data_IF_492343749195
#
_entry.id   IF_492343749195
#
_cell.length_a   1.000
_cell.length_b   1.000
_cell.length_c   1.000
_cell.angle_alpha   90.00
_cell.angle_beta   90.00
_cell.angle_gamma   90.00
#
_symmetry.space_group_name_H-M   'P 1'
#
loop_
_entity.id
_entity.type
_entity.pdbx_description
1 polymer ?
#
# COMPACT_ATOMS: atom_id res chain seq x y z
N UNK A 1 10.07 5.45 -15.67
CA UNK A 1 8.50 4.79 -15.19
C UNK A 1 9.54 4.39 -13.74
N UNK A 2 9.18 4.95 -12.82
CA UNK A 2 9.84 4.70 -11.18
C UNK A 2 9.24 2.90 -10.37
N UNK A 3 10.32 2.21 -9.61
CA UNK A 3 9.48 1.24 -9.25
C UNK A 3 7.78 1.52 -8.77
N UNK A 4 7.87 2.91 -7.82
CA UNK A 4 6.71 2.90 -7.48
C UNK A 4 5.29 2.63 -8.57
N UNK A 5 5.37 3.30 -9.94
CA UNK A 5 4.65 3.14 -10.42
C UNK A 5 4.08 2.08 -11.59
N UNK A 6 5.38 1.09 -11.42
CA UNK A 6 5.44 -0.52 -11.50
C UNK A 6 4.58 -1.12 -10.71
N UNK A 7 4.74 -1.33 -9.53
CA UNK A 7 3.82 -1.74 -8.67
C UNK A 7 2.63 -1.38 -8.69
N UNK A 8 2.51 -0.01 -8.38
CA UNK A 8 1.12 0.26 -8.80
C UNK A 8 -0.30 -0.29 -9.66
N UNK A 9 0.77 -0.45 -10.98
CA UNK A 9 0.18 -0.97 -11.84
C UNK A 9 0.13 -2.38 -12.07
N UNK A 10 0.63 -3.48 -11.12
CA UNK A 10 0.67 -4.70 -11.25
C UNK A 10 -0.28 -4.69 -10.02
N UNK A 11 -0.01 -4.21 -9.19
CA UNK A 11 -0.56 -4.88 -7.72
C UNK A 11 -2.58 -4.11 -8.33
N UNK A 12 -2.98 -2.86 -8.76
CA UNK A 12 -4.03 -2.66 -9.01
C UNK A 12 -4.58 -3.80 -10.29
N UNK A 13 -3.62 -4.67 -11.02
CA UNK A 13 -4.36 -5.74 -11.95
C UNK A 13 -4.52 -6.77 -10.99
N UNK A 14 -3.91 -7.65 -9.79
CA UNK A 14 -4.03 -8.51 -9.28
C UNK A 14 -5.49 -8.32 -8.78
N UNK A 15 -6.39 -8.95 -8.81
CA UNK A 15 -7.81 -9.11 -8.57
C UNK A 15 -8.14 -10.21 -7.48
N UNK A 16 -7.76 -10.80 -6.96
CA UNK A 16 -6.84 -11.38 -5.62
C UNK A 16 -7.16 -11.08 -4.71
N UNK A 17 -8.27 -10.81 -3.70
CA UNK A 17 -8.00 -10.74 -2.24
C UNK A 17 -8.55 -11.70 -1.57
N UNK A 18 -8.25 -12.31 -0.46
CA UNK A 18 -8.45 -12.10 0.90
C UNK A 18 -7.33 -11.72 1.44
N UNK A 19 -7.51 -11.04 3.02
CA UNK A 19 -7.02 -10.12 3.73
C UNK A 19 -6.59 -11.11 4.84
N UNK A 20 -6.83 -12.10 5.21
CA UNK A 20 -6.66 -13.21 6.06
C UNK A 20 -5.20 -13.41 6.26
N UNK A 21 -3.89 -13.31 5.90
CA UNK A 21 -2.83 -13.66 6.09
C UNK A 21 -1.76 -13.01 6.48
N UNK A 22 -0.78 -13.49 7.62
CA UNK A 22 0.32 -12.81 8.37
C UNK A 22 1.31 -12.09 7.08
N UNK A 23 1.06 -12.42 5.48
CA UNK A 23 1.82 -11.08 3.98
C UNK A 23 0.92 -11.38 3.19
N UNK A 24 0.67 -10.35 2.48
CA UNK A 24 -0.36 -10.81 1.53
C UNK A 24 0.09 -11.21 0.33
N UNK A 25 -0.61 -12.14 -0.19
CA UNK A 25 0.39 -12.79 -1.14
C UNK A 25 -0.26 -11.77 -2.38
N UNK A 26 -0.79 -10.92 -2.97
CA UNK A 26 -0.60 -10.10 -3.86
C UNK A 26 0.88 -9.57 -3.95
N UNK A 27 1.58 -9.49 -2.98
CA UNK A 27 2.82 -8.56 -3.00
C UNK A 27 4.34 -9.78 -3.46
N UNK A 28 3.71 -10.87 -3.79
CA UNK A 28 4.66 -11.81 -4.74
C UNK A 28 4.97 -11.28 -6.11
N UNK A 29 3.41 -10.71 -6.75
CA UNK A 29 4.20 -10.34 -8.21
C UNK A 29 5.25 -9.13 -7.99
N UNK A 30 5.50 -8.53 -6.94
CA UNK A 30 6.11 -7.38 -7.17
C UNK A 30 7.70 -8.46 -6.75
N UNK A 31 8.03 -8.94 -6.28
CA UNK A 31 9.19 -10.52 -6.03
C UNK A 31 9.55 -11.09 -6.84
N UNK A 32 8.36 -11.99 -7.52
CA UNK A 32 8.96 -11.89 -9.12
C UNK A 32 9.10 -11.26 -10.29
N UNK A 33 8.87 -10.31 -10.03
CA UNK A 33 9.35 -8.84 -10.66
C UNK A 33 10.89 -8.40 -10.49
N UNK A 34 11.27 -9.15 -9.16
CA UNK A 34 12.68 -8.83 -8.62
C UNK A 34 12.55 -7.40 -8.01
N UNK A 35 11.61 -6.51 -7.74
CA UNK A 35 11.05 -5.45 -7.27
C UNK A 35 11.80 -5.36 -5.20
N UNK A 36 12.62 -4.99 -5.01
CA UNK A 36 13.51 -5.19 -3.67
C UNK A 36 12.37 -3.98 -2.98
N UNK A 37 11.47 -3.83 -2.14
CA UNK A 37 10.92 -3.29 -1.05
C UNK A 37 10.42 -3.46 0.20
N UNK A 38 10.21 -2.11 1.08
CA UNK A 38 9.62 -2.74 2.26
C UNK A 38 7.78 -2.42 2.49
N UNK A 39 7.31 -3.42 3.34
CA UNK A 39 6.00 -3.28 3.52
C UNK A 39 5.65 -2.46 4.28
N UNK A 40 4.68 -1.67 4.64
CA UNK A 40 4.37 -1.13 5.73
C UNK A 40 2.77 -0.60 6.27
N UNK A 41 2.25 -1.02 6.77
CA UNK A 41 0.77 -0.86 7.28
C UNK A 41 0.79 0.04 8.81
N UNK A 42 0.31 1.33 8.55
CA UNK A 42 0.14 2.66 9.33
C UNK A 42 -1.39 2.75 9.36
N UNK A 43 -1.56 3.49 10.73
CA UNK A 43 -2.59 4.44 10.94
C UNK A 43 -2.55 5.81 10.62
N UNK A 44 -3.08 6.76 9.79
CA UNK A 44 -3.12 7.88 9.50
C UNK A 44 -4.45 8.42 10.62
N UNK A 45 -3.96 9.16 11.35
CA UNK A 45 -4.98 10.07 12.28
C UNK A 45 -4.24 11.68 13.37
N UNK A 46 -4.92 11.97 14.15
CA UNK A 46 -4.45 12.76 14.90
C UNK A 46 -3.44 11.74 15.88
N UNK A 47 -2.06 12.00 16.64
CA UNK A 47 -1.91 11.83 17.29
C UNK A 47 -1.95 11.52 19.13
N UNK A 48 -2.03 9.95 19.06
CA UNK A 48 -2.47 10.07 20.95
C UNK A 48 -3.82 10.28 21.21
N UNK A 49 -5.29 10.19 19.64
CA UNK A 49 -6.10 10.61 20.06
C UNK A 49 -6.99 9.73 19.33
N UNK A 50 -8.27 8.93 19.76
CA UNK A 50 -8.82 7.76 19.21
C UNK A 50 -9.59 8.34 18.33
N UNK A 51 -9.83 7.79 16.69
CA UNK A 51 -10.16 9.33 15.92
C UNK A 51 -10.87 7.96 14.86
N UNK A 52 -12.27 8.11 15.09
CA UNK A 52 -13.11 7.25 14.52
C UNK A 52 -13.22 7.34 12.83
N UNK A 53 -12.86 8.56 12.23
CA UNK A 53 -12.48 8.93 11.34
C UNK A 53 -10.89 8.23 10.49
N UNK A 54 -10.46 7.90 11.45
CA UNK A 54 -8.60 8.07 11.23
C UNK A 54 -8.93 6.49 9.82
N UNK A 55 -7.48 6.67 9.27
CA UNK A 55 -7.44 5.74 7.44
C UNK A 55 -6.26 4.92 8.28
N UNK A 56 -6.58 3.37 7.65
CA UNK A 56 -5.78 2.44 7.52
C UNK A 56 -4.64 2.92 6.13
N UNK A 57 -3.74 2.95 6.34
CA UNK A 57 -2.28 3.21 5.36
C UNK A 57 -1.35 1.93 4.90
N UNK A 58 -1.35 1.92 3.57
CA UNK A 58 -0.79 1.01 3.44
C UNK A 58 0.32 1.23 2.17
N UNK A 59 1.68 0.96 2.38
CA UNK A 59 2.71 1.29 1.70
C UNK A 59 4.28 0.57 1.21
N UNK A 60 4.14 0.25 -0.08
CA UNK A 60 5.23 -0.28 -0.53
C UNK A 60 6.68 0.37 -1.15
N UNK A 61 7.23 0.41 -0.08
CA UNK A 61 8.42 2.45 -0.20
C UNK A 61 9.76 1.00 -1.04
N UNK A 62 10.52 1.64 -1.84
CA UNK A 62 11.60 1.10 -2.60
C UNK A 62 12.90 1.39 -2.37
N UNK A 63 13.99 1.34 -2.79
CA UNK A 63 15.47 1.78 -2.86
C UNK A 63 15.49 3.01 -3.03
N UNK A 64 14.57 3.45 -4.27
CA UNK A 64 14.59 4.97 -4.59
C UNK A 64 13.75 5.98 -4.01
N UNK A 65 13.30 5.61 -2.89
CA UNK A 65 12.59 6.15 -1.90
C UNK A 65 11.07 6.53 -2.54
N UNK A 66 10.66 6.00 -3.84
CA UNK A 66 9.77 6.17 -3.82
C UNK A 66 7.94 5.26 -3.40
N UNK A 67 6.93 5.83 -3.52
CA UNK A 67 6.59 4.45 -3.01
C UNK A 67 5.03 4.11 -3.44
N UNK A 68 4.40 3.05 -3.67
CA UNK A 68 2.94 2.73 -3.94
C UNK A 68 2.14 3.19 -2.29
N UNK A 69 1.46 3.52 -2.70
CA UNK A 69 0.35 3.77 -1.70
C UNK A 69 -1.28 3.37 -1.75
N UNK A 70 -1.64 2.90 -0.99
CA UNK A 70 -3.25 3.24 -0.64
C UNK A 70 -3.64 3.03 0.54
N UNK A 71 -5.20 3.76 1.05
CA UNK A 71 -5.52 3.71 2.25
C UNK A 71 -7.23 2.96 2.07
N UNK A 72 -7.60 2.29 3.38
CA UNK A 72 -8.81 2.57 3.67
C UNK A 72 -9.40 3.11 4.80
N UNK A 73 -10.74 3.83 5.18
CA UNK A 73 -11.33 4.23 6.13
C UNK A 73 -11.32 2.66 7.18
N UNK A 74 -11.21 3.55 8.36
CA UNK A 74 -11.07 2.45 9.72
C UNK A 74 -12.52 2.23 9.83
N UNK A 75 -13.75 2.65 9.59
CA UNK A 75 -15.11 2.47 9.46
C UNK A 75 -16.08 2.44 7.76
N UNK A 76 -15.90 0.94 7.60
CA UNK A 76 -16.79 0.98 6.79
C UNK A 76 -16.31 -0.13 5.38
N UNK A 77 -17.17 -0.41 4.78
CA UNK A 77 -17.28 -1.46 4.34
C UNK A 77 -16.65 -1.40 2.47
N UNK A 78 -16.34 0.05 2.42
CA UNK A 78 -15.28 0.55 1.32
C UNK A 78 -14.36 -0.01 0.88
N UNK A 79 -13.55 -0.65 1.42
CA UNK A 79 -12.40 -1.78 1.05
C UNK A 79 -11.43 -0.62 0.79
N UNK A 80 -10.11 -1.16 0.42
CA UNK A 80 -8.91 -0.12 0.18
C UNK A 80 -9.30 0.65 -1.23
N UNK A 81 -8.30 1.62 -1.38
CA UNK A 81 -8.13 2.30 -2.28
C UNK A 81 -7.28 1.65 -3.43
N UNK A 82 -7.62 2.00 -5.05
CA UNK A 82 -6.29 1.78 -5.83
C UNK A 82 -5.06 1.97 -5.14
N UNK A 83 -3.98 1.39 -5.26
CA UNK A 83 -2.80 1.56 -5.28
C UNK A 83 -2.04 3.39 -5.89
N UNK A 84 -1.45 3.80 -5.63
CA UNK A 84 -1.03 5.13 -6.34
C UNK A 84 0.37 4.94 -6.24
N UNK A 85 1.22 5.37 -7.09
CA UNK A 85 2.36 6.35 -6.82
C UNK A 85 2.70 7.67 -6.51
N UNK A 86 3.86 7.36 -5.77
CA UNK A 86 4.17 8.67 -5.21
C UNK A 86 5.70 8.96 -5.41
N UNK A 87 6.06 9.88 -5.80
CA UNK A 87 7.34 10.06 -6.13
C UNK A 87 8.32 10.69 -4.31
N UNK A 88 9.61 10.37 -4.33
CA UNK A 88 10.03 10.87 -3.44
C UNK A 88 10.06 12.25 -2.94
N UNK A 89 9.56 12.97 -1.45
CA UNK A 89 9.85 13.92 -0.94
C UNK A 89 11.13 14.30 -1.61
N UNK A 90 11.71 15.48 -2.35
CA UNK A 90 12.90 16.21 -1.97
C UNK A 90 13.34 17.61 -1.24
#
# INVERSE_FOLDING_TARGET
>A
MCDAEIAAVLLNRCTAQPFDNEEPAYLDILREGNLSFKHVVSFVGPRDIPDPEACHAESIIFADGSRALRISPVAGDSGWTRWTALQPLH
#
